data_IF_284276857564
#
_entry.id   IF_284276857564
#
_cell.length_a   1.000
_cell.length_b   1.000
_cell.length_c   1.000
_cell.angle_alpha   90.00
_cell.angle_beta   90.00
_cell.angle_gamma   90.00
#
_symmetry.space_group_name_H-M   'P 1'
#
loop_
_entity.id
_entity.type
_entity.pdbx_description
1 polymer ?
#
# COMPACT_ATOMS: atom_id res chain seq x y z
N UNK A 1 47.48 -63.20 -23.43
CA UNK A 1 48.52 -62.88 -22.83
C UNK A 1 48.84 -61.35 -22.73
N UNK A 2 49.57 -60.85 -21.67
CA UNK A 2 50.30 -59.44 -21.08
C UNK A 2 49.35 -58.29 -21.71
N UNK A 3 49.14 -57.37 -20.44
CA UNK A 3 48.21 -56.28 -20.29
C UNK A 3 49.82 -55.03 -20.57
N UNK A 4 49.26 -53.70 -20.45
CA UNK A 4 49.49 -52.57 -19.84
C UNK A 4 49.41 -51.59 -21.15
N UNK A 5 49.08 -50.60 -20.40
CA UNK A 5 48.87 -49.81 -19.01
C UNK A 5 48.70 -48.07 -19.33
N UNK A 6 47.55 -47.14 -18.97
CA UNK A 6 47.42 -46.26 -18.73
C UNK A 6 47.36 -45.27 -19.78
N UNK A 7 46.50 -44.67 -20.08
CA UNK A 7 46.19 -43.04 -19.99
C UNK A 7 44.11 -42.94 -19.96
N UNK A 8 44.14 -43.24 -18.42
CA UNK A 8 42.11 -42.24 -18.46
C UNK A 8 42.22 -40.93 -18.45
N UNK A 9 42.28 -40.44 -19.43
CA UNK A 9 41.80 -39.10 -19.87
C UNK A 9 40.35 -38.56 -19.59
N UNK A 10 39.87 -38.26 -18.06
CA UNK A 10 39.28 -38.11 -17.97
C UNK A 10 38.82 -36.59 -18.37
N UNK A 11 38.43 -35.39 -19.16
CA UNK A 11 38.23 -35.06 -19.82
C UNK A 11 37.12 -34.22 -19.02
N UNK A 12 37.48 -33.99 -17.60
CA UNK A 12 36.46 -32.96 -16.96
C UNK A 12 36.53 -31.24 -17.61
N UNK A 13 35.33 -31.53 -18.61
CA UNK A 13 35.14 -30.19 -18.58
C UNK A 13 34.54 -29.18 -17.91
N UNK A 14 34.80 -28.62 -17.11
CA UNK A 14 35.05 -27.35 -16.67
C UNK A 14 34.08 -26.51 -17.54
N UNK A 15 32.97 -26.35 -18.13
CA UNK A 15 31.94 -25.51 -17.87
C UNK A 15 32.14 -24.77 -16.90
N UNK A 16 33.12 -23.97 -16.79
CA UNK A 16 32.54 -22.69 -15.66
C UNK A 16 31.67 -22.09 -16.19
N UNK A 17 30.28 -22.39 -16.04
CA UNK A 17 29.15 -21.70 -16.16
C UNK A 17 29.49 -20.34 -15.64
N UNK A 18 29.93 -18.91 -16.28
CA UNK A 18 30.47 -17.62 -15.70
C UNK A 18 28.70 -16.92 -15.50
N UNK A 19 28.09 -17.87 -14.23
CA UNK A 19 26.63 -16.67 -13.97
C UNK A 19 27.30 -15.57 -13.72
N UNK A 20 27.59 -14.82 -14.64
CA UNK A 20 27.66 -13.57 -14.50
C UNK A 20 26.52 -13.16 -14.16
N UNK A 21 26.14 -12.22 -12.63
CA UNK A 21 25.07 -11.42 -12.37
C UNK A 21 24.95 -10.45 -13.42
N UNK A 22 23.61 -10.40 -14.20
CA UNK A 22 23.64 -9.32 -14.57
C UNK A 22 23.52 -8.06 -14.26
N UNK A 23 24.71 -7.51 -14.02
CA UNK A 23 24.87 -5.92 -13.30
C UNK A 23 24.06 -4.96 -14.38
N UNK A 24 22.65 -4.76 -14.43
CA UNK A 24 21.96 -4.16 -15.07
C UNK A 24 23.08 -2.61 -16.24
N UNK A 25 23.18 -2.93 -17.32
CA UNK A 25 24.19 -1.95 -17.87
C UNK A 25 23.02 -0.54 -18.32
N UNK A 26 23.58 0.44 -17.78
CA UNK A 26 23.00 1.83 -17.93
C UNK A 26 22.83 2.07 -19.60
N UNK A 27 21.78 1.90 -20.18
CA UNK A 27 22.05 1.76 -22.10
C UNK A 27 21.14 3.07 -22.28
N UNK A 28 21.19 3.77 -23.15
CA UNK A 28 20.26 4.56 -24.25
C UNK A 28 20.06 3.45 -25.85
N UNK A 29 18.82 3.29 -25.94
CA UNK A 29 18.68 2.24 -27.44
C UNK A 29 17.53 3.27 -27.77
N UNK A 30 17.96 3.17 -29.00
CA UNK A 30 17.23 3.07 -30.62
C UNK A 30 17.24 2.32 -31.53
N UNK A 31 15.60 2.49 -32.35
CA UNK A 31 15.27 1.40 -33.05
C UNK A 31 17.00 1.73 -34.15
N UNK A 32 17.31 0.92 -35.00
CA UNK A 32 18.21 0.79 -36.16
C UNK A 32 17.57 1.36 -37.47
N UNK A 33 18.30 2.32 -38.02
CA UNK A 33 17.84 2.81 -39.26
C UNK A 33 18.69 2.18 -40.51
N UNK A 34 18.00 1.36 -41.48
CA UNK A 34 18.60 0.49 -42.61
C UNK A 34 19.08 1.30 -43.41
N UNK A 35 20.71 0.82 -43.72
CA UNK A 35 21.71 1.77 -44.63
C UNK A 35 22.17 3.11 -43.74
N UNK A 36 22.13 2.61 -42.44
CA UNK A 36 22.86 3.79 -41.49
C UNK A 36 24.53 3.28 -41.60
N UNK A 37 25.51 4.24 -41.66
CA UNK A 37 26.98 3.35 -41.68
C UNK A 37 27.62 3.54 -40.46
N UNK A 38 26.66 3.94 -38.84
CA UNK A 38 26.63 4.58 -37.56
C UNK A 38 25.57 5.52 -36.98
N UNK A 39 25.87 6.13 -35.89
CA UNK A 39 25.39 6.83 -35.08
C UNK A 39 26.13 7.92 -34.61
N UNK A 40 25.66 9.20 -34.61
CA UNK A 40 25.98 10.20 -33.59
C UNK A 40 25.53 10.41 -32.56
N UNK A 41 25.63 10.41 -30.92
CA UNK A 41 24.45 11.06 -29.98
C UNK A 41 25.46 12.14 -29.34
N UNK A 42 24.19 12.71 -29.03
CA UNK A 42 24.39 14.07 -27.68
C UNK A 42 23.98 14.41 -26.71
N UNK A 43 24.43 14.00 -25.86
CA UNK A 43 23.60 14.15 -24.15
C UNK A 43 24.27 15.66 -23.76
N UNK A 44 23.16 16.14 -23.41
CA UNK A 44 23.40 17.70 -22.59
C UNK A 44 22.87 17.86 -20.96
N UNK A 45 23.55 18.15 -20.53
CA UNK A 45 22.75 18.96 -19.46
C UNK A 45 21.80 19.73 -19.73
N UNK A 46 20.28 20.31 -18.84
CA UNK A 46 19.53 21.76 -18.63
C UNK A 46 20.23 22.76 -18.99
N UNK A 47 21.36 22.93 -18.52
CA UNK A 47 22.06 24.26 -18.93
C UNK A 47 22.47 24.41 -20.23
N UNK A 48 22.52 23.58 -21.28
CA UNK A 48 22.69 23.38 -22.47
C UNK A 48 24.64 23.27 -22.64
N UNK A 49 25.17 22.74 -21.44
CA UNK A 49 26.03 22.12 -21.78
C UNK A 49 26.19 20.59 -22.06
N UNK A 50 27.08 20.27 -23.50
CA UNK A 50 27.31 18.97 -24.00
C UNK A 50 28.30 18.41 -23.32
N UNK A 51 27.67 16.97 -22.43
CA UNK A 51 28.57 16.28 -21.95
C UNK A 51 29.06 15.45 -22.42
N UNK A 52 28.05 14.54 -23.19
CA UNK A 52 28.70 13.28 -24.68
C UNK A 52 28.02 14.26 -26.00
N UNK A 53 29.42 13.53 -26.84
CA UNK A 53 29.26 13.51 -28.50
C UNK A 53 29.82 13.02 -28.90
N UNK A 54 29.55 11.82 -29.28
CA UNK A 54 30.18 10.62 -29.69
C UNK A 54 29.47 9.73 -30.44
N UNK A 55 30.70 9.87 -31.74
CA UNK A 55 30.14 8.45 -32.80
C UNK A 55 30.64 6.91 -32.88
N UNK A 56 29.71 6.61 -33.14
CA UNK A 56 29.14 5.33 -32.73
C UNK A 56 28.92 3.99 -33.68
N UNK A 57 29.23 2.84 -33.87
CA UNK A 57 28.84 1.83 -35.14
C UNK A 57 27.15 1.32 -34.36
N UNK A 58 26.62 1.08 -32.80
CA UNK A 58 25.77 0.64 -32.48
C UNK A 58 24.48 1.53 -32.50
N UNK A 59 23.66 1.05 -32.60
CA UNK A 59 21.96 1.47 -32.15
C UNK A 59 21.81 1.81 -30.73
N UNK A 60 22.76 2.06 -29.53
CA UNK A 60 23.15 1.52 -28.54
C UNK A 60 23.93 2.69 -27.65
N UNK A 61 24.34 3.45 -26.65
CA UNK A 61 25.01 3.88 -26.15
C UNK A 61 24.89 3.62 -24.77
N UNK A 62 26.23 3.51 -23.64
CA UNK A 62 26.23 3.23 -22.01
C UNK A 62 26.58 4.11 -21.24
N UNK A 63 25.55 4.73 -20.52
CA UNK A 63 25.37 6.03 -19.63
C UNK A 63 26.16 5.65 -18.55
N UNK A 64 26.75 4.80 -18.26
CA UNK A 64 27.34 4.38 -16.94
C UNK A 64 27.74 5.34 -16.46
N UNK A 65 28.93 6.22 -16.60
CA UNK A 65 29.51 7.31 -15.92
C UNK A 65 28.84 8.40 -16.23
N UNK A 66 27.54 8.22 -16.57
CA UNK A 66 26.71 9.73 -16.63
C UNK A 66 26.13 10.21 -14.81
N UNK A 67 26.72 11.44 -14.38
CA UNK A 67 26.15 11.48 -12.82
C UNK A 67 24.42 11.56 -12.73
N UNK A 68 23.94 11.59 -11.53
CA UNK A 68 22.45 11.83 -11.48
C UNK A 68 22.47 13.21 -11.58
N UNK A 69 21.35 13.63 -12.54
CA UNK A 69 20.83 14.88 -12.76
C UNK A 69 19.55 14.62 -14.44
N UNK A 70 19.31 15.54 -14.57
CA UNK A 70 18.30 16.28 -16.08
C UNK A 70 18.99 16.00 -17.09
N UNK A 71 18.79 15.61 -18.32
CA UNK A 71 19.68 15.42 -19.69
C UNK A 71 18.54 15.84 -20.76
N UNK A 72 19.40 16.53 -21.68
CA UNK A 72 18.70 15.76 -23.06
C UNK A 72 19.79 14.89 -23.86
N UNK A 73 19.00 14.01 -24.45
CA UNK A 73 19.32 13.25 -25.75
C UNK A 73 18.87 13.37 -26.80
N UNK A 74 19.48 13.36 -28.03
CA UNK A 74 19.61 12.85 -29.87
C UNK A 74 20.48 12.35 -30.19
N UNK A 75 20.03 11.36 -31.02
CA UNK A 75 21.15 10.64 -32.00
C UNK A 75 20.72 11.38 -33.46
N UNK A 76 21.63 10.68 -34.26
CA UNK A 76 21.99 11.38 -36.09
C UNK A 76 22.05 9.98 -35.97
N UNK A 77 21.90 9.23 -37.45
CA UNK A 77 22.15 8.56 -38.35
C UNK A 77 23.40 9.05 -39.31
N UNK A 78 24.61 8.42 -39.31
CA UNK A 78 25.59 8.68 -40.14
C UNK A 78 25.27 8.19 -41.48
N UNK A 79 25.53 8.75 -42.42
CA UNK A 79 25.80 8.46 -43.73
C UNK A 79 27.35 7.91 -44.34
N UNK A 80 27.36 7.05 -45.25
CA UNK A 80 28.53 6.61 -45.56
C UNK A 80 29.72 7.71 -45.46
N UNK A 81 29.98 8.99 -45.56
CA UNK A 81 31.06 9.87 -45.18
C UNK A 81 31.37 10.07 -43.88
N UNK A 82 30.36 9.36 -42.94
CA UNK A 82 30.47 9.43 -41.44
C UNK A 82 30.18 10.88 -40.72
N UNK A 83 29.48 11.66 -41.47
CA UNK A 83 28.59 12.87 -41.66
C UNK A 83 27.25 12.47 -40.72
N UNK A 84 26.40 13.07 -39.48
CA UNK A 84 25.19 13.30 -39.64
C UNK A 84 23.87 13.61 -40.58
N UNK A 85 23.38 12.73 -41.02
CA UNK A 85 21.91 12.54 -42.08
C UNK A 85 21.50 13.99 -41.48
N UNK A 86 20.33 13.48 -40.61
CA UNK A 86 19.37 13.79 -39.30
C UNK A 86 19.15 14.01 -38.16
N UNK A 87 19.18 14.65 -37.35
CA UNK A 87 19.01 14.76 -36.02
C UNK A 87 17.69 14.35 -35.63
N UNK A 88 17.62 13.29 -34.82
CA UNK A 88 16.12 13.54 -33.97
C UNK A 88 16.40 14.33 -32.99
N UNK A 89 14.42 14.58 -32.87
CA UNK A 89 14.38 16.00 -31.83
C UNK A 89 14.75 15.52 -30.62
N UNK A 90 15.15 16.53 -29.65
CA UNK A 90 16.01 16.32 -28.24
C UNK A 90 14.66 15.55 -26.88
N UNK A 91 15.10 14.66 -26.34
CA UNK A 91 14.35 13.96 -25.62
C UNK A 91 14.88 14.06 -24.18
N UNK A 92 13.94 14.15 -23.17
CA UNK A 92 14.47 14.45 -21.51
C UNK A 92 15.16 12.74 -20.98
N UNK A 93 15.87 13.19 -20.25
CA UNK A 93 16.81 11.67 -19.88
C UNK A 93 16.51 12.20 -18.48
N UNK A 94 16.17 11.38 -17.78
CA UNK A 94 16.67 11.40 -15.95
C UNK A 94 17.44 10.38 -15.30
N UNK A 95 18.40 10.89 -14.85
CA UNK A 95 18.92 9.96 -14.33
C UNK A 95 19.08 9.84 -12.77
N UNK A 96 18.96 8.76 -11.88
CA UNK A 96 17.86 8.63 -10.94
C UNK A 96 19.43 8.18 -10.12
N UNK A 97 19.75 8.17 -9.12
CA UNK A 97 20.12 7.20 -8.27
C UNK A 97 19.41 6.36 -7.17
N UNK A 98 20.11 4.72 -7.90
CA UNK A 98 19.13 3.72 -7.24
C UNK A 98 19.69 2.95 -6.06
N UNK A 99 19.55 3.68 -4.79
CA UNK A 99 19.21 3.51 -3.55
C UNK A 99 19.12 1.86 -2.92
N UNK A 100 20.12 0.65 -2.37
CA UNK A 100 18.59 -0.02 -1.76
C UNK A 100 17.49 0.09 -1.22
N UNK A 101 16.31 -0.60 -1.65
CA UNK A 101 14.89 -0.44 -0.79
C UNK A 101 15.42 -0.37 0.55
N UNK A 102 14.78 0.08 1.01
CA UNK A 102 14.61 0.28 2.86
C UNK A 102 13.22 -0.28 2.97
N UNK A 103 12.68 -0.93 3.96
CA UNK A 103 11.24 -1.35 4.06
C UNK A 103 11.05 -1.25 5.34
N UNK A 104 10.20 0.04 5.80
CA UNK A 104 10.07 0.16 7.59
C UNK A 104 8.67 -0.78 7.58
N UNK A 105 9.24 -1.47 8.66
CA UNK A 105 8.91 -2.98 9.17
C UNK A 105 8.09 -1.83 10.75
N UNK A 106 7.04 -1.78 11.48
CA UNK A 106 7.21 -1.43 12.69
C UNK A 106 5.98 -2.47 13.60
N UNK A 107 6.09 -3.26 13.37
CA UNK A 107 5.37 -4.58 13.82
C UNK A 107 6.11 -6.15 13.22
N UNK A 108 6.32 -6.77 14.38
CA UNK A 108 6.88 -8.11 13.95
C UNK A 108 5.82 -9.39 13.50
N UNK A 109 4.32 -8.36 13.23
CA UNK A 109 2.88 -9.00 12.92
C UNK A 109 2.91 -8.77 11.69
N UNK A 110 1.99 -10.02 10.61
CA UNK A 110 1.92 -9.85 9.30
C UNK A 110 0.62 -9.22 9.22
N UNK A 111 0.54 -8.15 8.30
CA UNK A 111 -0.28 -7.90 7.80
C UNK A 111 -1.52 -9.05 7.07
N UNK A 112 -2.67 -8.94 7.76
CA UNK A 112 -3.95 -9.93 7.52
C UNK A 112 -4.02 -9.77 6.60
N UNK A 113 -4.63 -10.61 5.67
CA UNK A 113 -5.65 -10.95 3.99
C UNK A 113 -6.64 -11.89 4.25
N UNK A 114 -7.70 -11.16 3.80
CA UNK A 114 -8.98 -12.23 3.76
C UNK A 114 -8.90 -13.20 2.66
N UNK A 115 -9.27 -14.33 2.68
CA UNK A 115 -9.44 -15.30 1.79
C UNK A 115 -11.08 -15.24 0.75
N UNK A 116 -10.96 -15.19 -0.49
CA UNK A 116 -12.45 -15.16 -0.55
C UNK A 116 -12.95 -16.72 0.28
N UNK A 117 -14.36 -16.64 0.69
CA UNK A 117 -15.16 -17.88 0.53
C UNK A 117 -16.12 -18.73 -0.42
N UNK A 118 -16.16 -17.91 -1.84
CA UNK A 118 -16.48 -18.55 -2.98
C UNK A 118 -15.54 -18.49 -4.23
N UNK A 119 -15.08 -19.41 -5.05
CA UNK A 119 -14.72 -19.12 -6.24
C UNK A 119 -15.01 -18.35 -7.26
N UNK A 120 -16.18 -17.40 -7.25
CA UNK A 120 -16.87 -16.78 -8.18
C UNK A 120 -16.66 -15.12 -8.41
N UNK A 121 -16.04 -14.47 -6.75
CA UNK A 121 -15.69 -13.16 -6.14
C UNK A 121 -14.67 -12.98 -6.12
N UNK A 122 -14.04 -12.25 -6.84
CA UNK A 122 -12.42 -11.86 -6.61
C UNK A 122 -11.91 -11.15 -5.47
N UNK A 123 -11.31 -11.74 -4.28
CA UNK A 123 -11.11 -11.23 -3.57
C UNK A 123 -9.37 -10.58 -3.50
N UNK A 124 -9.72 -9.01 -3.74
CA UNK A 124 -8.99 -7.84 -3.88
C UNK A 124 -8.62 -7.47 -2.73
N UNK A 125 -7.45 -7.75 -2.16
CA UNK A 125 -6.85 -6.75 -0.96
C UNK A 125 -5.82 -5.02 -1.07
N UNK A 126 -5.68 -4.63 -0.54
CA UNK A 126 -4.93 -3.09 -0.66
C UNK A 126 -3.67 -3.59 0.42
N UNK A 127 -2.72 -3.89 0.06
CA UNK A 127 -1.66 -3.67 1.08
C UNK A 127 -0.71 -2.23 0.36
N UNK A 128 -0.16 -1.54 1.82
CA UNK A 128 0.39 -0.64 1.69
C UNK A 128 1.87 -1.18 2.09
N UNK A 129 3.06 -0.49 1.70
CA UNK A 129 4.24 -0.73 1.49
C UNK A 129 5.33 0.36 2.10
N UNK A 130 5.51 0.35 3.67
CA UNK A 130 6.17 1.81 3.92
C UNK A 130 7.89 1.26 4.01
N UNK A 131 8.73 2.90 3.73
CA UNK A 131 10.18 2.35 3.64
C UNK A 131 10.86 3.48 2.68
N UNK A 132 12.02 3.45 2.69
CA UNK A 132 12.80 4.64 1.92
C UNK A 132 13.11 4.07 0.54
N UNK A 133 13.76 4.86 -0.39
CA UNK A 133 14.00 5.01 -1.55
C UNK A 133 13.68 4.37 -2.64
N UNK A 134 12.19 4.36 -2.76
CA UNK A 134 11.63 3.63 -3.73
C UNK A 134 11.37 4.59 -4.76
N UNK A 135 11.40 3.61 -5.61
CA UNK A 135 11.61 4.56 -7.25
C UNK A 135 10.28 4.01 -7.72
N UNK A 136 10.18 4.58 -9.34
CA UNK A 136 8.72 4.36 -9.95
C UNK A 136 9.28 2.74 -10.66
N UNK A 137 9.68 2.13 -10.82
CA UNK A 137 10.59 1.06 -11.07
C UNK A 137 10.78 0.17 -10.28
N UNK A 138 11.09 0.41 -8.77
CA UNK A 138 10.77 -0.49 -8.14
C UNK A 138 10.31 -1.63 -8.25
N UNK A 139 10.18 -2.72 -8.45
CA UNK A 139 9.48 -4.14 -8.32
C UNK A 139 9.05 -4.50 -7.11
N UNK A 140 7.79 -5.42 -6.87
CA UNK A 140 7.37 -5.52 -5.47
C UNK A 140 7.13 -7.18 -6.09
N UNK A 141 7.27 -8.21 -5.29
CA UNK A 141 7.03 -9.47 -5.18
C UNK A 141 6.59 -9.81 -3.71
N UNK A 142 5.66 -10.86 -3.61
CA UNK A 142 4.88 -11.50 -2.68
C UNK A 142 5.03 -12.94 -2.51
N UNK A 143 6.38 -13.79 -2.26
CA UNK A 143 6.21 -14.77 -2.54
C UNK A 143 6.42 -15.76 -0.97
N UNK A 144 5.50 -17.21 -0.98
CA UNK A 144 5.94 -18.15 -0.28
C UNK A 144 5.99 -19.76 -0.42
N UNK A 145 7.52 -20.22 -0.45
CA UNK A 145 7.70 -21.28 -0.88
C UNK A 145 7.76 -21.83 -1.67
N UNK A 146 8.21 -20.60 -2.86
CA UNK A 146 8.02 -20.74 -4.39
C UNK A 146 6.90 -20.61 -5.15
N UNK A 147 5.53 -20.19 -4.19
CA UNK A 147 4.36 -19.54 -4.81
C UNK A 147 4.68 -18.05 -4.72
N UNK A 148 3.82 -17.51 -5.72
CA UNK A 148 3.90 -15.96 -5.92
C UNK A 148 2.38 -15.68 -5.21
N UNK A 149 2.12 -14.49 -4.51
CA UNK A 149 0.77 -13.84 -4.38
C UNK A 149 0.37 -12.81 -6.14
N UNK A 150 -0.18 -12.87 -6.96
CA UNK A 150 -0.55 -12.21 -7.39
C UNK A 150 -0.94 -10.82 -7.23
N UNK A 151 -0.19 -9.97 -7.66
CA UNK A 151 -0.27 -8.02 -7.93
C UNK A 151 -1.03 -7.54 -8.90
N UNK A 152 -2.30 -7.22 -8.75
CA UNK A 152 -3.14 -6.92 -9.62
C UNK A 152 -2.54 -5.34 -10.42
N UNK A 153 -2.45 -4.83 -9.31
CA UNK A 153 -1.41 -3.18 -9.35
C UNK A 153 -0.62 -2.86 -8.52
N UNK A 154 0.50 -1.84 -9.11
CA UNK A 154 1.78 -1.21 -8.32
C UNK A 154 1.41 0.38 -8.58
N UNK A 155 0.85 1.18 -7.15
CA UNK A 155 1.36 2.16 -7.00
C UNK A 155 2.46 3.06 -6.19
N UNK A 156 3.89 3.25 -6.87
CA UNK A 156 4.63 3.95 -6.37
C UNK A 156 4.19 5.54 -5.97
N UNK A 157 3.67 5.84 -4.75
CA UNK A 157 3.24 6.98 -4.26
C UNK A 157 4.11 8.15 -3.82
N UNK A 158 4.89 7.60 -3.51
CA UNK A 158 6.45 8.76 -2.86
C UNK A 158 7.52 7.36 -2.90
N UNK A 159 9.03 8.26 -2.61
CA UNK A 159 10.21 7.58 -2.33
C UNK A 159 10.12 6.93 -0.73
N UNK A 160 9.34 6.81 -0.03
CA UNK A 160 8.62 6.02 0.85
C UNK A 160 7.39 5.40 1.49
N UNK A 161 6.73 5.44 0.14
CA UNK A 161 5.22 4.57 0.11
C UNK A 161 5.06 3.91 -1.20
N UNK A 162 4.55 2.75 -1.33
CA UNK A 162 4.39 2.01 -2.19
C UNK A 162 2.67 1.65 -2.03
N UNK A 163 1.61 1.25 -2.83
CA UNK A 163 0.36 0.66 -2.88
C UNK A 163 0.01 0.05 -3.31
N UNK A 164 -0.18 -1.44 -3.04
CA UNK A 164 -0.77 -2.74 -4.14
C UNK A 164 -1.71 -3.33 -3.84
N UNK A 165 -2.70 -3.85 -4.86
CA UNK A 165 -3.35 -4.55 -4.72
C UNK A 165 -3.33 -5.97 -4.83
N UNK A 166 -3.79 -6.93 -3.74
CA UNK A 166 -3.20 -8.12 -4.37
C UNK A 166 -4.42 -9.18 -4.56
N UNK A 167 -4.66 -10.05 -5.45
CA UNK A 167 -5.71 -11.28 -5.66
C UNK A 167 -5.40 -12.16 -4.30
N UNK A 168 -6.17 -12.51 -3.52
CA UNK A 168 -5.78 -13.74 -2.31
C UNK A 168 -7.07 -14.67 -3.29
N UNK A 169 -7.83 -14.90 -4.03
CA UNK A 169 -9.02 -15.43 -4.44
C UNK A 169 -8.02 -17.23 -4.62
N UNK A 170 -6.87 -17.00 -4.93
CA UNK A 170 -6.79 -19.03 -5.51
C UNK A 170 -5.70 -18.80 -4.04
N UNK A 171 -5.02 -17.75 -3.58
CA UNK A 171 -3.76 -17.46 -2.63
C UNK A 171 -4.30 -18.87 -1.67
N UNK A 172 -2.45 -19.25 -1.20
CA UNK A 172 -2.76 -20.36 -0.22
C UNK A 172 -2.67 -19.80 1.10
N UNK A 173 -3.33 -20.41 2.00
CA UNK A 173 -3.69 -20.14 3.38
C UNK A 173 -2.14 -19.97 3.88
N UNK A 174 -1.54 -19.08 4.69
CA UNK A 174 -0.05 -19.13 5.35
C UNK A 174 0.76 -17.50 5.07
N UNK A 175 1.55 -17.38 5.60
CA UNK A 175 2.58 -16.02 5.45
C UNK A 175 3.73 -16.33 4.03
N UNK A 176 3.24 -14.92 3.70
CA UNK A 176 4.11 -14.33 2.36
C UNK A 176 5.16 -13.63 2.10
N UNK A 177 6.04 -13.60 2.02
CA UNK A 177 7.30 -12.79 2.35
C UNK A 177 7.50 -11.75 1.31
N UNK A 178 7.72 -10.31 1.63
CA UNK A 178 7.72 -9.30 1.04
C UNK A 178 9.28 -9.36 0.31
N UNK A 179 9.09 -9.44 -1.09
CA UNK A 179 10.81 -8.67 -2.13
C UNK A 179 10.58 -7.37 -2.78
N UNK A 180 11.41 -6.37 -2.02
CA UNK A 180 11.55 -5.57 -3.20
C UNK A 180 12.80 -5.20 -3.50
N UNK A 181 13.30 -4.94 -4.71
CA UNK A 181 13.78 -4.76 -5.76
C UNK A 181 14.15 -3.70 -6.50
N UNK A 182 15.32 -2.68 -6.09
CA UNK A 182 15.51 -1.23 -6.80
C UNK A 182 16.36 -1.85 -8.31
N UNK A 183 16.09 -1.31 -9.40
CA UNK A 183 17.28 -1.18 -10.55
C UNK A 183 18.37 -1.55 -10.22
N UNK A 184 19.13 -2.29 -10.75
CA UNK A 184 20.07 -3.20 -10.29
C UNK A 184 21.11 -2.97 -9.19
N UNK A 185 20.14 -2.99 -7.92
CA UNK A 185 20.21 -3.32 -6.39
C UNK A 185 20.03 -4.51 -6.11
N UNK A 186 20.56 -5.09 -4.92
CA UNK A 186 19.95 -6.68 -4.92
C UNK A 186 18.76 -6.46 -3.95
N UNK A 187 18.11 -7.84 -3.89
CA UNK A 187 16.59 -7.49 -3.85
C UNK A 187 16.59 -7.39 -2.12
N UNK A 188 16.00 -6.86 -1.37
CA UNK A 188 15.35 -6.60 0.35
C UNK A 188 14.27 -7.43 0.11
N UNK A 189 14.64 -8.84 1.15
CA UNK A 189 13.18 -9.66 1.53
C UNK A 189 13.44 -9.17 3.15
N UNK A 190 11.78 -9.32 3.10
CA UNK A 190 11.17 -8.93 4.59
C UNK A 190 10.27 -10.47 4.68
N UNK A 191 10.73 -10.56 5.27
CA UNK A 191 9.83 -12.05 5.77
C UNK A 191 8.48 -11.82 7.15
N UNK A 192 7.81 -12.91 6.53
CA UNK A 192 6.23 -12.71 7.67
C UNK A 192 5.82 -11.40 7.26
N UNK A 193 5.31 -11.03 5.97
CA UNK A 193 4.93 -9.86 5.35
C UNK A 193 3.09 -9.77 5.25
N UNK A 194 2.82 -10.41 4.92
CA UNK A 194 1.65 -11.10 5.07
C UNK A 194 1.13 -11.75 5.21
N UNK A 195 -0.19 -12.38 5.71
CA UNK A 195 -0.62 -13.91 5.92
C UNK A 195 -1.90 -13.87 5.15
N UNK A 196 -2.07 -14.77 4.45
CA UNK A 196 -3.84 -15.18 3.93
C UNK A 196 -4.03 -16.05 4.76
N UNK A 197 -5.40 -15.74 5.01
CA UNK A 197 -6.44 -16.40 6.40
C UNK A 197 -7.37 -16.90 5.51
N UNK A 198 -7.78 -18.48 5.69
CA UNK A 198 -8.88 -18.72 5.36
C UNK A 198 -10.31 -17.75 6.34
N UNK A 199 -11.27 -17.72 5.51
CA UNK A 199 -12.38 -17.09 6.21
C UNK A 199 -13.15 -17.93 7.28
N UNK A 200 -13.05 -17.83 8.43
CA UNK A 200 -13.43 -18.70 9.97
C UNK A 200 -14.94 -19.13 9.48
N UNK A 201 -14.82 -20.31 9.12
CA UNK A 201 -16.25 -21.10 8.82
C UNK A 201 -16.62 -20.98 10.68
N UNK A 202 -17.87 -20.54 11.20
CA UNK A 202 -17.72 -20.61 12.40
C UNK A 202 -18.83 -21.88 12.96
N UNK A 203 -18.00 -23.29 13.89
CA UNK A 203 -18.50 -24.04 13.73
C UNK A 203 -18.32 -24.50 15.24
N UNK A 204 -19.24 -24.18 16.26
CA UNK A 204 -19.01 -24.67 18.07
C UNK A 204 -19.50 -25.85 18.04
N UNK A 205 -18.64 -26.75 18.88
CA UNK A 205 -19.36 -26.63 20.28
C UNK A 205 -18.06 -26.30 21.04
N UNK A 206 -16.99 -26.15 21.52
CA UNK A 206 -16.68 -25.96 23.15
C UNK A 206 -15.46 -24.75 23.42
N UNK A 207 -16.19 -23.86 24.09
CA UNK A 207 -15.41 -22.99 25.06
C UNK A 207 -14.15 -21.78 24.46
N UNK A 208 -14.45 -20.62 24.17
CA UNK A 208 -14.02 -19.71 25.05
C UNK A 208 -14.42 -18.19 24.17
N UNK A 209 -14.97 -17.49 24.87
CA UNK A 209 -16.63 -16.20 24.38
C UNK A 209 -14.60 -14.95 23.54
N UNK A 210 -14.86 -14.82 22.73
CA UNK A 210 -14.43 -13.56 21.83
C UNK A 210 -14.93 -13.84 20.64
N UNK A 211 -15.90 -12.24 20.12
CA UNK A 211 -16.23 -12.22 18.94
C UNK A 211 -18.10 -12.67 18.39
N UNK A 212 -18.76 -12.24 19.08
CA UNK A 212 -20.20 -12.41 18.82
C UNK A 212 -20.61 -10.51 18.71
N UNK A 213 -20.82 -9.88 17.80
CA UNK A 213 -20.97 -8.78 17.50
C UNK A 213 -21.51 -8.13 15.95
N UNK A 214 -21.12 -9.05 15.19
CA UNK A 214 -21.37 -8.04 13.72
C UNK A 214 -22.16 -8.76 12.78
N UNK A 215 -23.39 -9.72 13.62
CA UNK A 215 -24.63 -10.29 13.15
C UNK A 215 -25.60 -9.17 12.80
N UNK A 216 -25.61 -7.79 13.11
CA UNK A 216 -26.30 -7.08 13.04
C UNK A 216 -26.01 -5.51 12.35
N UNK A 217 -26.91 -4.54 12.05
CA UNK A 217 -26.46 -3.13 12.23
C UNK A 217 -25.85 -2.64 12.78
N UNK A 218 -25.19 -1.59 13.29
CA UNK A 218 -24.73 -0.44 14.38
C UNK A 218 -26.00 -0.07 14.56
N UNK A 219 -27.14 0.43 13.89
CA UNK A 219 -28.07 0.85 14.42
C UNK A 219 -28.81 0.24 15.20
N UNK A 220 -29.15 -1.25 15.04
CA UNK A 220 -30.06 -1.93 16.04
C UNK A 220 -28.79 -2.60 17.10
N UNK A 221 -27.41 -2.15 17.82
CA UNK A 221 -27.16 -2.23 18.37
C UNK A 221 -27.68 -1.78 19.92
N UNK A 222 -27.34 -2.81 20.86
CA UNK A 222 -27.78 -1.26 22.24
C UNK A 222 -26.75 -0.80 22.66
N UNK A 223 -26.50 -0.28 23.98
CA UNK A 223 -26.17 0.87 24.02
C UNK A 223 -24.29 0.33 24.46
N UNK A 224 -24.77 -1.08 25.56
CA UNK A 224 -23.67 -1.75 25.93
C UNK A 224 -22.93 -2.74 24.80
N UNK A 225 -23.48 -3.47 23.30
CA UNK A 225 -22.90 -3.75 22.79
C UNK A 225 -22.05 -2.92 21.98
N UNK A 226 -22.87 -1.65 22.24
CA UNK A 226 -21.83 -0.76 21.49
C UNK A 226 -20.76 0.12 22.08
N UNK A 227 -20.78 -0.29 23.03
CA UNK A 227 -19.47 -0.01 24.13
C UNK A 227 -18.64 -0.80 24.22
N UNK A 228 -18.59 -2.10 23.50
CA UNK A 228 -18.12 -3.17 23.69
C UNK A 228 -17.77 -3.39 22.32
N UNK A 229 -18.03 -2.91 21.58
CA UNK A 229 -17.63 -2.81 19.83
C UNK A 229 -16.60 -1.67 20.04
N UNK A 230 -16.08 -0.51 20.39
CA UNK A 230 -15.61 0.44 21.03
C UNK A 230 -14.36 0.61 21.17
N UNK A 231 -14.80 -0.42 22.53
CA UNK A 231 -13.46 -1.19 23.39
C UNK A 231 -12.82 -2.08 22.53
N UNK A 232 -13.08 -2.90 21.64
CA UNK A 232 -12.37 -3.58 20.26
C UNK A 232 -12.37 -2.95 19.70
N UNK A 233 -12.97 -2.59 18.95
CA UNK A 233 -12.26 -1.28 17.37
C UNK A 233 -11.15 -0.69 17.71
N UNK A 234 -10.15 -0.60 18.76
CA UNK A 234 -8.92 0.14 18.83
C UNK A 234 -8.54 0.62 17.58
N UNK A 235 -7.68 1.65 17.42
CA UNK A 235 -6.84 2.05 16.49
C UNK A 235 -5.81 1.76 16.72
N UNK A 236 -5.18 0.56 16.37
CA UNK A 236 -3.93 -0.13 17.24
C UNK A 236 -2.59 0.61 15.83
N UNK A 237 -2.61 1.35 15.37
CA UNK A 237 -1.45 1.74 14.51
C UNK A 237 -1.78 3.05 15.05
N UNK A 238 -2.62 3.97 15.83
CA UNK A 238 -2.84 5.35 16.16
C UNK A 238 -2.85 5.78 17.47
N UNK A 239 -1.69 5.46 17.85
CA UNK A 239 -1.35 5.92 19.65
C UNK A 239 -2.13 6.75 20.43
N UNK A 240 -1.82 8.19 19.15
CA UNK A 240 -1.93 9.64 20.02
C UNK A 240 -3.65 9.92 20.16
N UNK A 241 -4.80 8.54 19.01
CA UNK A 241 -5.79 8.98 19.31
C UNK A 241 -7.12 7.68 20.24
N UNK A 242 -8.17 8.36 20.97
CA UNK A 242 -8.95 7.08 21.11
C UNK A 242 -9.90 7.03 20.04
N UNK A 243 -9.87 7.59 18.82
CA UNK A 243 -11.05 7.65 17.81
C UNK A 243 -11.17 5.90 17.54
N UNK A 244 -12.23 5.41 16.88
CA UNK A 244 -12.13 3.93 16.75
C UNK A 244 -11.65 3.87 15.42
N UNK A 245 -11.08 2.47 15.47
CA UNK A 245 -10.22 2.31 14.04
C UNK A 245 -11.44 2.26 12.90
N UNK A 246 -12.67 1.83 12.98
CA UNK A 246 -13.47 1.85 11.71
C UNK A 246 -13.82 3.24 11.32
N UNK A 247 -13.44 3.97 11.92
CA UNK A 247 -14.03 5.59 11.40
C UNK A 247 -12.68 6.55 11.08
N UNK A 248 -11.72 5.91 10.97
CA UNK A 248 -10.36 6.00 10.50
C UNK A 248 -9.95 6.02 9.33
N UNK A 249 -9.71 6.50 8.13
CA UNK A 249 -8.89 6.67 7.12
C UNK A 249 -7.39 6.21 7.16
N UNK A 250 -6.73 7.50 7.62
CA UNK A 250 -5.22 7.81 8.02
C UNK A 250 -5.27 8.15 9.41
N UNK A 251 -4.08 7.87 9.73
CA UNK A 251 -2.98 8.13 10.95
C UNK A 251 -2.10 8.65 11.04
N UNK A 252 -1.93 9.82 11.38
CA UNK A 252 -0.59 10.42 11.25
C UNK A 252 -0.04 11.29 12.41
N UNK A 253 0.83 11.82 12.67
CA UNK A 253 1.73 11.69 13.90
C UNK A 253 0.86 12.98 15.21
N UNK A 254 0.19 13.79 14.54
CA UNK A 254 -0.52 14.86 15.37
C UNK A 254 -1.96 15.30 14.41
N UNK A 255 -2.37 13.98 13.91
CA UNK A 255 -3.85 14.33 13.33
C UNK A 255 -3.84 12.90 12.93
N UNK A 256 -5.35 12.70 12.94
CA UNK A 256 -6.02 11.91 12.22
C UNK A 256 -7.17 12.27 10.77
N UNK A 257 -7.24 11.41 9.96
CA UNK A 257 -7.96 12.08 9.04
C UNK A 257 -9.18 10.66 9.18
N UNK A 258 -10.31 11.27 9.20
CA UNK A 258 -11.64 10.51 9.32
C UNK A 258 -11.98 9.73 7.98
N UNK A 259 -12.97 8.92 8.35
CA UNK A 259 -13.68 7.88 7.19
C UNK A 259 -15.08 7.73 7.35
N UNK A 260 -15.30 8.76 6.45
CA UNK A 260 -16.87 8.79 6.52
C UNK A 260 -17.58 8.41 5.35
N UNK A 261 -17.06 7.61 4.67
CA UNK A 261 -17.10 6.94 2.89
C UNK A 261 -18.47 6.20 3.68
N UNK A 262 -19.39 5.73 4.64
CA UNK A 262 -20.36 5.06 5.22
C UNK A 262 -21.45 6.26 6.25
N UNK A 263 -22.66 5.83 6.20
CA UNK A 263 -22.81 6.51 6.88
C UNK A 263 -23.13 5.95 8.61
N UNK A 264 -22.66 4.76 8.38
CA UNK A 264 -22.72 3.35 9.71
C UNK A 264 -21.17 4.08 10.31
N UNK A 265 -20.26 4.77 9.59
CA UNK A 265 -18.87 5.09 9.99
C UNK A 265 -19.14 6.35 10.73
N UNK A 266 -20.16 7.48 10.30
CA UNK A 266 -20.18 8.70 10.42
C UNK A 266 -21.13 8.81 11.92
N UNK A 267 -21.67 7.70 12.00
CA UNK A 267 -22.97 7.44 13.28
C UNK A 267 -22.12 6.88 14.43
N UNK A 268 -21.04 5.73 14.04
CA UNK A 268 -19.98 5.23 14.81
C UNK A 268 -19.31 6.47 15.32
N UNK A 269 -18.85 7.45 14.40
CA UNK A 269 -17.80 8.57 14.91
C UNK A 269 -18.83 9.43 16.37
N UNK A 270 -19.88 9.69 15.80
CA UNK A 270 -21.15 10.60 16.03
C UNK A 270 -21.61 9.89 17.61
N UNK A 271 -21.52 8.76 17.71
CA UNK A 271 -21.51 7.89 18.85
C UNK A 271 -20.57 8.01 20.05
N UNK A 272 -19.37 7.92 19.15
CA UNK A 272 -17.84 8.05 20.07
C UNK A 272 -18.05 9.44 20.52
N UNK A 273 -18.25 10.23 19.96
CA UNK A 273 -18.13 11.64 20.55
C UNK A 273 -19.18 11.73 21.40
N UNK A 274 -20.43 11.48 21.21
CA UNK A 274 -21.49 11.42 22.96
C UNK A 274 -21.23 10.71 24.14
N UNK A 275 -20.04 9.82 24.02
CA UNK A 275 -19.65 9.30 25.04
C UNK A 275 -18.34 9.88 25.55
N UNK A 276 -17.56 10.77 24.92
CA UNK A 276 -16.81 11.34 25.74
C UNK A 276 -16.84 12.54 26.49
N UNK A 277 -15.57 12.84 27.48
CA UNK A 277 -15.97 13.61 28.49
C UNK A 277 -16.26 15.12 27.99
N UNK A 278 -15.88 15.78 26.12
CA UNK A 278 -16.16 17.06 26.47
C UNK A 278 -17.26 17.51 25.77
N UNK A 279 -17.57 18.36 26.25
CA UNK A 279 -19.17 18.94 26.93
C UNK A 279 -19.75 19.27 25.26
N UNK A 280 -18.66 19.62 23.99
CA UNK A 280 -18.52 20.46 23.00
C UNK A 280 -19.14 19.16 22.22
N UNK A 281 -18.58 18.36 22.19
CA UNK A 281 -18.45 16.77 21.23
C UNK A 281 -20.10 16.03 21.48
N UNK A 282 -20.36 16.40 22.90
CA UNK A 282 -21.67 15.59 23.15
C UNK A 282 -22.79 16.47 22.33
N UNK A 283 -22.75 17.81 22.66
CA UNK A 283 -23.95 18.76 22.14
C UNK A 283 -23.37 18.37 20.78
N UNK A 284 -23.11 18.44 19.84
CA UNK A 284 -22.84 18.18 18.56
C UNK A 284 -23.86 17.01 18.14
N UNK A 285 -22.87 15.63 18.57
CA UNK A 285 -23.34 14.12 18.31
C UNK A 285 -24.70 14.79 19.03
N UNK A 286 -26.00 15.24 19.34
CA UNK A 286 -26.90 15.43 20.24
C UNK A 286 -27.65 15.97 18.55
N UNK A 287 -27.12 17.16 18.06
CA UNK A 287 -27.67 17.43 16.79
C UNK A 287 -27.77 16.88 15.78
N UNK A 288 -26.41 15.51 15.46
CA UNK A 288 -26.37 14.89 14.44
C UNK A 288 -27.48 13.79 14.69
N UNK A 289 -27.71 13.17 15.37
CA UNK A 289 -28.22 12.22 16.02
C UNK A 289 -30.04 12.41 16.28
N UNK A 290 -30.52 13.92 16.30
CA UNK A 290 -31.77 14.02 15.88
C UNK A 290 -31.66 14.88 14.93
N UNK A 291 -30.96 14.87 13.58
CA UNK A 291 -30.56 15.50 12.26
C UNK A 291 -31.16 14.29 11.48
N UNK A 292 -30.54 13.26 11.75
CA UNK A 292 -30.14 12.12 10.70
C UNK A 292 -30.45 11.32 11.87
N UNK A 293 -32.11 11.39 12.31
CA UNK A 293 -33.01 9.88 13.05
C UNK A 293 -33.77 8.88 12.22
N UNK A 294 -33.15 9.12 10.87
CA UNK A 294 -34.49 8.19 9.97
C UNK A 294 -33.32 7.46 8.94
N UNK A 295 -33.18 5.57 9.49
CA UNK A 295 -33.52 5.57 10.89
C UNK A 295 -32.90 5.88 11.87
N UNK A 296 -33.52 5.35 13.28
CA UNK A 296 -33.34 5.88 14.26
C UNK A 296 -31.84 5.05 14.94
N UNK A 297 -31.04 5.63 15.47
CA UNK A 297 -29.67 5.16 15.61
C UNK A 297 -29.51 4.69 16.95
N UNK A 298 -30.19 2.98 17.71
CA UNK A 298 -30.41 3.10 18.99
C UNK A 298 -29.55 3.19 19.98
N UNK A 299 -28.40 2.67 19.50
CA UNK A 299 -27.49 3.43 20.56
C UNK A 299 -27.24 4.47 21.30
N UNK A 300 -27.21 5.37 20.40
CA UNK A 300 -27.30 7.17 20.88
C UNK A 300 -28.13 7.12 21.47
N UNK A 301 -29.39 6.76 20.70
CA UNK A 301 -30.88 6.88 21.56
C UNK A 301 -31.01 6.29 23.18
N UNK A 302 -30.43 5.38 23.71
CA UNK A 302 -30.42 4.91 24.94
C UNK A 302 -29.30 5.84 25.55
N UNK A 303 -27.76 6.33 25.43
CA UNK A 303 -26.91 6.93 25.45
C UNK A 303 -27.50 8.24 25.75
N UNK A 304 -28.56 9.36 25.16
CA UNK A 304 -29.40 10.27 25.37
C UNK A 304 -30.32 10.24 26.81
N UNK A 305 -30.95 9.16 26.82
CA UNK A 305 -31.82 9.15 27.95
C UNK A 305 -31.08 8.79 28.88
N UNK A 306 -30.42 7.71 29.09
CA UNK A 306 -29.25 7.82 30.14
C UNK A 306 -28.83 9.43 30.94
N UNK A 307 -28.44 9.95 29.74
CA UNK A 307 -28.06 11.31 30.01
C UNK A 307 -29.24 12.23 31.01
N UNK A 308 -30.31 12.07 30.11
CA UNK A 308 -31.48 12.66 30.82
C UNK A 308 -31.85 12.45 32.04
N UNK A 309 -31.71 10.94 32.46
CA UNK A 309 -32.19 10.62 33.32
C UNK A 309 -30.89 11.27 34.62
N UNK A 310 -29.65 11.24 33.76
CA UNK A 310 -28.46 12.23 35.18
C UNK A 310 -28.51 13.73 34.55
N UNK A 311 -29.59 14.51 34.15
CA UNK A 311 -29.51 15.60 33.57
C UNK A 311 -29.06 16.59 34.84
N UNK A 312 -28.97 16.66 35.91
CA UNK A 312 -28.81 17.08 37.34
C UNK A 312 -27.07 17.51 37.55
N UNK A 313 -26.16 16.71 36.70
CA UNK A 313 -24.88 16.62 36.24
C UNK A 313 -24.34 17.47 35.25
N UNK A 314 -25.25 17.62 34.37
CA UNK A 314 -24.92 18.30 33.06
C UNK A 314 -24.65 20.05 33.21
N UNK A 315 -23.89 20.57 32.58
CA UNK A 315 -23.55 21.81 32.11
C UNK A 315 -25.42 22.17 32.24
N UNK A 316 -25.80 24.07 32.20
CA UNK A 316 -26.98 24.17 31.69
C UNK A 316 -27.80 24.27 30.74
N UNK A 317 -26.11 24.66 29.75
CA UNK A 317 -26.56 24.60 28.38
C UNK A 317 -26.20 23.14 27.72
N UNK A 318 -25.30 22.47 27.76
CA UNK A 318 -25.88 21.16 27.51
C UNK A 318 -27.22 20.15 27.69
N UNK A 319 -27.70 20.49 28.91
CA UNK A 319 -28.86 20.15 29.77
C UNK A 319 -29.86 20.48 28.37
N UNK A 320 -30.02 22.37 28.12
CA UNK A 320 -30.85 22.59 27.35
C UNK A 320 -31.08 21.75 25.83
N UNK A 321 -29.71 21.91 25.05
CA UNK A 321 -29.54 20.96 24.43
C UNK A 321 -30.05 19.48 24.35
N UNK A 322 -29.79 18.73 25.21
CA UNK A 322 -30.22 17.15 25.13
C UNK A 322 -31.70 17.11 25.14
N UNK A 323 -32.43 18.09 25.77
CA UNK A 323 -33.63 18.37 26.07
C UNK A 323 -34.59 18.42 24.44
N UNK A 324 -34.03 19.51 23.94
CA UNK A 324 -34.68 19.75 22.65
C UNK A 324 -34.49 18.56 21.79
N UNK A 325 -32.96 18.32 21.42
CA UNK A 325 -32.87 17.57 20.68
C UNK A 325 -32.90 16.03 21.03
N UNK A 326 -33.02 15.28 22.44
CA UNK A 326 -33.95 14.56 22.74
C UNK A 326 -35.51 13.90 22.02
N UNK A 327 -36.00 15.49 22.73
CA UNK A 327 -37.30 15.51 21.94
C UNK A 327 -37.94 15.24 20.62
N UNK A 328 -36.68 15.78 19.32
CA UNK A 328 -37.02 15.30 18.24
C UNK A 328 -36.53 14.14 17.78
N UNK A 329 -35.58 13.17 18.74
CA UNK A 329 -35.28 12.07 18.84
C UNK A 329 -36.18 10.96 18.63
N UNK A 330 -37.12 11.11 19.83
CA UNK A 330 -37.86 10.69 20.26
C UNK A 330 -39.34 10.48 19.27
N UNK A 331 -39.77 11.34 18.30
CA UNK A 331 -40.23 11.40 17.23
C UNK A 331 -39.73 11.11 15.85
N UNK A 332 -38.40 9.86 16.46
CA UNK A 332 -38.21 9.61 14.80
C UNK A 332 -38.86 8.44 14.53
N UNK A 333 -38.70 7.99 13.19
CA UNK A 333 -39.26 6.52 12.76
C UNK A 333 -38.13 5.36 12.68
N UNK A 334 -38.89 4.31 13.74
CA UNK A 334 -37.74 3.36 14.24
C UNK A 334 -37.24 2.65 13.28
#
# INVERSE_FOLDING_TARGET
MKLNMKRFLLFFCFLSFAIGAQDGTKLIVWKPISGASGYQIQIKEKTGKVVIDKKIDTAYQSIEELPSGVYLVRTAPLNIFKKPAVWSAWKDVEVILSEPPKVVLEEEKPILLPKSESKVEKTISNVTIEGEHFLDATKVDLTRKNEALPILSKEVKSPERIDIKVDTTDAKSGTYDLTVTNPYQKPKVVTNFVQVEEPKHAVDPNGSRKGKLLSKPFRDYTYEEMLSFLETDIAVNCRNTKVPALTLSECHKTYVILNFSSDDNHSVFEFYKLINENESDRMSAYQYFAKNCSPRFRPAFERMELQWKNRNNLDPDERESLVQELAKFRNCSR
#
